data_IF_890922627304
#
_entry.id   IF_890922627304
#
_cell.length_a   1.000
_cell.length_b   1.000
_cell.length_c   1.000
_cell.angle_alpha   90.00
_cell.angle_beta   90.00
_cell.angle_gamma   90.00
#
_symmetry.space_group_name_H-M   'P 1'
#
loop_
_entity.id
_entity.type
_entity.pdbx_description
1 polymer ?
#
# COMPACT_ATOMS: atom_id res chain seq x y z
N UNK A 1 39.63 -74.23 -15.80
CA UNK A 1 38.94 -74.57 -14.57
C UNK A 1 39.74 -73.47 -13.85
N UNK A 2 39.33 -72.35 -13.43
CA UNK A 2 37.76 -71.49 -12.99
C UNK A 2 38.03 -70.01 -12.98
N UNK A 3 36.82 -69.54 -13.24
CA UNK A 3 36.47 -67.62 -13.39
C UNK A 3 36.76 -67.32 -12.17
N UNK A 4 36.54 -65.84 -12.63
CA UNK A 4 36.46 -64.83 -11.79
C UNK A 4 35.36 -64.85 -11.10
N UNK A 5 35.11 -63.63 -9.77
CA UNK A 5 33.87 -62.99 -9.80
C UNK A 5 34.16 -61.94 -8.50
N UNK A 6 34.52 -60.77 -8.60
CA UNK A 6 33.50 -59.69 -8.33
C UNK A 6 33.66 -59.60 -7.00
N UNK A 7 34.19 -58.42 -6.72
CA UNK A 7 33.52 -57.76 -5.54
C UNK A 7 32.17 -57.03 -5.57
N UNK A 8 31.36 -56.82 -4.57
CA UNK A 8 30.29 -56.08 -4.38
C UNK A 8 30.13 -55.45 -3.04
N UNK A 9 30.55 -54.06 -3.30
CA UNK A 9 30.52 -52.92 -2.39
C UNK A 9 29.13 -52.46 -2.58
N UNK A 10 28.45 -52.83 -1.64
CA UNK A 10 27.13 -51.86 -1.19
C UNK A 10 27.41 -50.59 -0.81
N UNK A 11 27.50 -49.28 -1.49
CA UNK A 11 27.31 -48.15 -1.34
C UNK A 11 25.68 -48.11 -1.37
N UNK A 12 24.97 -47.51 -0.25
CA UNK A 12 23.71 -47.06 -0.39
C UNK A 12 23.75 -45.35 -0.26
N UNK A 13 23.20 -45.11 -1.61
CA UNK A 13 23.19 -43.85 -1.93
C UNK A 13 21.81 -43.07 -0.69
N UNK A 14 21.48 -42.74 0.46
CA UNK A 14 20.90 -41.84 0.76
C UNK A 14 20.38 -40.68 0.30
N UNK A 15 19.16 -40.89 -0.49
CA UNK A 15 17.97 -40.27 -0.93
C UNK A 15 17.41 -38.79 0.16
N UNK A 16 18.19 -38.15 0.12
CA UNK A 16 17.77 -36.66 1.09
C UNK A 16 16.54 -35.79 0.44
N UNK A 17 15.43 -36.43 1.05
CA UNK A 17 14.30 -35.48 0.48
C UNK A 17 14.47 -33.95 1.11
N UNK A 18 15.04 -33.05 -0.34
CA UNK A 18 14.70 -31.97 0.09
C UNK A 18 13.48 -31.34 -0.10
N UNK A 19 13.21 -31.18 1.34
CA UNK A 19 11.84 -30.32 1.33
C UNK A 19 12.06 -28.46 0.72
N UNK A 20 11.73 -28.51 -0.03
CA UNK A 20 11.57 -27.13 -0.43
C UNK A 20 10.14 -26.78 0.21
N UNK A 21 10.40 -26.03 1.73
CA UNK A 21 9.62 -24.95 2.00
C UNK A 21 9.26 -24.46 1.13
N UNK A 22 7.73 -24.06 0.45
CA UNK A 22 6.59 -23.52 -0.38
C UNK A 22 6.69 -22.26 0.42
N UNK A 23 7.44 -20.74 0.10
CA UNK A 23 7.27 -19.64 1.42
C UNK A 23 5.39 -19.60 1.47
N UNK A 24 4.67 -20.03 2.88
CA UNK A 24 3.32 -19.25 3.03
C UNK A 24 3.14 -18.39 2.50
N UNK A 25 2.36 -18.01 1.79
CA UNK A 25 1.36 -17.48 1.00
C UNK A 25 1.28 -15.82 1.92
N UNK A 26 2.30 -15.01 2.44
CA UNK A 26 1.70 -13.84 2.72
C UNK A 26 0.94 -13.35 2.47
N UNK A 27 -0.77 -13.02 3.61
CA UNK A 27 -1.71 -12.39 3.21
C UNK A 27 -1.22 -10.86 2.34
N UNK A 28 -1.74 -10.77 1.15
CA UNK A 28 -1.09 -9.41 0.73
C UNK A 28 -1.96 -8.09 1.34
N UNK A 29 -1.79 -7.95 2.65
CA UNK A 29 -1.93 -7.22 3.69
C UNK A 29 -0.84 -6.20 3.31
N UNK A 30 -1.33 -4.37 3.16
CA UNK A 30 -0.36 -3.47 3.07
C UNK A 30 -0.39 -3.33 4.15
N UNK A 31 0.81 -2.22 4.51
CA UNK A 31 0.73 -1.15 5.54
C UNK A 31 0.53 0.03 5.52
N UNK A 32 -0.91 0.22 5.95
CA UNK A 32 -0.87 1.80 5.62
C UNK A 32 -0.14 2.77 6.60
N UNK A 33 -0.24 4.06 6.35
CA UNK A 33 0.79 4.99 7.02
C UNK A 33 0.07 5.15 8.35
N UNK A 34 0.45 5.13 9.37
CA UNK A 34 0.73 5.55 11.11
C UNK A 34 1.15 6.70 11.22
N UNK A 35 0.02 7.75 10.76
CA UNK A 35 0.48 9.30 10.64
C UNK A 35 0.50 9.78 12.19
N UNK A 36 1.64 10.41 12.66
CA UNK A 36 1.75 10.14 14.04
C UNK A 36 1.58 12.01 14.49
N UNK A 37 1.58 12.90 13.72
CA UNK A 37 1.71 14.62 13.69
C UNK A 37 1.01 14.77 12.34
N UNK A 38 -0.13 16.00 12.56
CA UNK A 38 -0.30 16.76 12.12
C UNK A 38 -0.85 18.43 11.88
N UNK A 39 -0.71 19.12 10.98
CA UNK A 39 -1.18 20.89 11.19
C UNK A 39 -2.42 21.14 10.16
N UNK A 40 -3.15 21.36 11.04
CA UNK A 40 -4.55 21.63 9.38
C UNK A 40 -4.24 23.26 9.10
N UNK A 41 -4.68 23.58 8.14
CA UNK A 41 -4.62 24.80 7.49
C UNK A 41 -4.32 24.76 5.84
N UNK A 42 -4.49 26.17 5.08
CA UNK A 42 -3.63 25.95 4.01
C UNK A 42 -2.41 25.70 3.51
N UNK A 43 -1.58 25.62 4.47
CA UNK A 43 -0.17 25.27 4.29
C UNK A 43 -0.54 24.26 5.05
N UNK A 44 -0.61 23.12 5.44
CA UNK A 44 -1.02 22.02 6.10
C UNK A 44 -0.39 20.85 5.69
N UNK A 45 0.05 20.46 6.77
CA UNK A 45 1.28 18.90 6.64
C UNK A 45 0.83 17.75 7.56
N UNK A 46 1.07 16.33 7.19
CA UNK A 46 1.21 15.40 8.06
C UNK A 46 2.46 14.80 8.10
N UNK A 47 2.98 14.19 9.58
CA UNK A 47 3.92 13.07 9.24
C UNK A 47 4.31 11.65 9.89
N UNK A 48 4.04 11.03 9.35
CA UNK A 48 4.19 9.55 9.76
C UNK A 48 5.28 8.49 9.74
N UNK A 49 4.65 7.06 9.39
CA UNK A 49 5.43 5.96 9.02
C UNK A 49 5.00 5.01 8.05
N UNK A 50 5.43 4.51 7.23
CA UNK A 50 4.85 3.26 6.48
C UNK A 50 6.18 2.00 6.65
N UNK A 51 5.89 1.32 8.14
CA UNK A 51 6.78 0.53 8.58
C UNK A 51 8.15 1.36 9.01
N UNK A 52 9.44 0.98 8.12
CA UNK A 52 10.31 2.03 8.71
C UNK A 52 10.65 2.89 7.46
N UNK A 53 9.89 3.74 6.69
CA UNK A 53 10.05 4.45 5.78
C UNK A 53 8.94 5.71 6.20
N UNK A 54 9.51 6.95 6.37
CA UNK A 54 9.11 8.34 6.98
C UNK A 54 8.36 8.60 5.58
N UNK A 55 7.21 9.25 5.88
CA UNK A 55 6.02 9.29 4.89
C UNK A 55 5.74 10.82 5.31
N UNK A 56 6.31 12.29 4.82
CA UNK A 56 5.31 12.97 4.85
C UNK A 56 4.39 13.75 3.56
N UNK A 57 3.07 14.43 4.06
CA UNK A 57 2.12 15.04 3.28
C UNK A 57 2.14 16.68 3.48
N UNK A 58 2.17 17.53 2.26
CA UNK A 58 1.99 18.52 2.14
C UNK A 58 0.69 18.89 1.39
N UNK A 59 0.17 20.20 1.73
CA UNK A 59 -0.80 20.92 0.63
C UNK A 59 -2.02 21.32 1.79
N UNK A 60 -3.48 21.75 1.43
CA UNK A 60 -4.25 22.52 2.34
C UNK A 60 -4.27 20.83 2.98
N UNK A 61 -4.54 20.75 4.51
CA UNK A 61 -5.06 19.74 5.34
C UNK A 61 -6.79 20.22 5.72
N UNK A 62 -7.83 20.25 5.96
CA UNK A 62 -8.72 20.91 6.96
C UNK A 62 -9.19 20.05 7.68
N UNK A 63 -8.66 19.00 8.28
CA UNK A 63 -8.51 18.08 8.74
C UNK A 63 -7.78 16.76 9.22
N UNK A 64 -7.34 16.14 10.24
CA UNK A 64 -6.53 14.60 10.08
C UNK A 64 -6.76 14.43 11.45
N UNK A 65 -7.12 12.86 11.78
CA UNK A 65 -6.72 11.85 12.65
C UNK A 65 -5.99 11.42 12.88
N UNK A 66 -4.92 11.26 13.36
CA UNK A 66 -3.62 10.45 13.82
C UNK A 66 -4.10 9.61 14.68
N UNK A 67 -4.98 9.41 15.56
CA UNK A 67 -5.11 8.67 16.65
C UNK A 67 -6.80 8.54 17.09
N UNK A 68 -6.99 7.47 16.69
CA UNK A 68 -8.31 7.15 16.99
C UNK A 68 -9.28 8.19 16.09
N UNK A 69 -10.63 8.42 16.37
CA UNK A 69 -11.08 9.35 15.98
C UNK A 69 -13.21 8.37 14.79
N UNK A 70 -13.48 9.35 14.03
CA UNK A 70 -14.59 8.22 13.14
C UNK A 70 -14.02 7.51 12.30
N UNK A 71 -14.69 6.32 12.23
CA UNK A 71 -14.38 5.47 11.39
C UNK A 71 -14.78 5.62 9.68
N UNK A 72 -14.11 6.73 8.99
CA UNK A 72 -14.50 7.39 7.77
C UNK A 72 -14.33 5.84 6.37
N UNK A 73 -13.46 5.25 6.73
CA UNK A 73 -13.32 4.11 5.89
C UNK A 73 -14.16 2.89 6.42
N UNK A 74 -15.54 2.67 6.99
CA UNK A 74 -16.39 2.40 6.87
C UNK A 74 -17.67 2.42 6.09
N UNK A 75 -18.30 1.63 5.20
CA UNK A 75 -17.79 0.05 5.41
C UNK A 75 -16.41 -0.34 4.72
N UNK A 76 -15.85 -1.01 5.11
CA UNK A 76 -13.93 -1.64 4.99
C UNK A 76 -13.95 -1.85 3.12
N UNK A 77 -15.46 -2.45 2.88
CA UNK A 77 -15.50 -3.49 1.63
C UNK A 77 -15.14 -2.08 0.15
N UNK A 78 -14.90 -1.23 0.12
CA UNK A 78 -14.59 -0.22 -0.89
C UNK A 78 -13.19 -0.22 -1.06
N UNK A 79 -12.22 -0.83 0.22
CA UNK A 79 -11.14 -0.68 0.58
C UNK A 79 -10.02 -1.99 0.20
N UNK A 80 -11.18 -2.93 -0.05
CA UNK A 80 -9.96 -4.20 -0.68
C UNK A 80 -10.16 -4.78 -1.55
N UNK A 81 -9.30 -5.54 -1.60
CA UNK A 81 -8.97 -5.87 -3.37
C UNK A 81 -7.93 -7.17 -3.59
N UNK A 82 -7.65 -7.58 -4.63
CA UNK A 82 -7.11 -8.84 -4.36
C UNK A 82 -5.64 -8.64 -4.34
N UNK A 83 -5.44 -7.21 -4.53
CA UNK A 83 -3.70 -7.13 -3.90
C UNK A 83 -3.95 -6.02 -2.33
N UNK A 84 -4.84 -5.27 -2.04
CA UNK A 84 -5.44 -5.17 -0.61
C UNK A 84 -6.22 -5.58 0.14
N UNK A 85 -5.41 -6.49 1.28
CA UNK A 85 -6.82 -7.60 1.42
C UNK A 85 -7.00 -6.88 3.38
N UNK A 86 -7.20 -5.58 3.48
CA UNK A 86 -6.87 -4.66 5.00
C UNK A 86 -7.39 -3.51 4.43
N UNK A 87 -8.58 -2.94 5.11
CA UNK A 87 -9.28 -1.29 4.48
C UNK A 87 -8.16 -0.65 5.64
N UNK A 88 -7.88 0.85 5.29
CA UNK A 88 -7.51 1.91 6.33
C UNK A 88 -7.98 1.56 7.95
N UNK A 89 -6.97 2.03 8.86
CA UNK A 89 -7.50 1.56 10.50
C UNK A 89 -8.91 2.65 10.46
N UNK A 90 -9.28 2.56 11.60
CA UNK A 90 -10.35 3.39 11.93
C UNK A 90 -10.14 4.77 12.00
N UNK A 91 -8.90 5.20 12.42
CA UNK A 91 -7.95 6.19 12.00
C UNK A 91 -6.84 6.50 10.87
N UNK A 92 -6.23 7.51 11.31
CA UNK A 92 -5.04 8.10 9.86
C UNK A 92 -5.93 7.69 9.01
N UNK A 93 -6.50 9.58 8.50
CA UNK A 93 -6.82 10.05 7.52
C UNK A 93 -6.90 11.31 7.51
N UNK A 94 -6.04 11.40 6.24
CA UNK A 94 -5.80 13.00 6.03
C UNK A 94 -7.25 13.96 5.26
N UNK A 95 -7.57 14.83 5.93
CA UNK A 95 -8.81 15.45 5.61
C UNK A 95 -8.59 16.47 5.03
N UNK A 96 -8.43 16.85 3.16
CA UNK A 96 -8.13 17.88 2.27
C UNK A 96 -9.53 18.25 1.69
N UNK A 97 -9.62 19.54 1.58
CA UNK A 97 -10.45 20.45 0.52
C UNK A 97 -10.24 21.05 -0.90
N UNK A 98 -10.79 20.51 -2.10
CA UNK A 98 -10.89 20.59 -2.98
C UNK A 98 -10.63 22.49 -3.21
N UNK A 99 -10.34 22.74 -4.75
CA UNK A 99 -10.17 24.21 -5.20
C UNK A 99 -8.88 24.72 -4.35
N UNK A 100 -8.56 26.14 -3.82
CA UNK A 100 -7.21 26.83 -3.99
C UNK A 100 -7.56 26.99 -2.73
N UNK A 101 -5.62 26.75 -2.26
CA UNK A 101 -4.69 25.89 -2.61
C UNK A 101 -5.22 23.93 -3.10
N UNK A 102 -4.98 24.12 -4.33
CA UNK A 102 -5.33 22.66 -5.05
C UNK A 102 -4.20 21.20 -5.16
N UNK A 103 -3.01 21.56 -4.59
CA UNK A 103 -2.03 21.06 -4.87
C UNK A 103 -1.55 20.42 -3.77
N UNK A 104 -1.38 18.97 -3.58
CA UNK A 104 -0.88 17.52 -2.70
C UNK A 104 0.14 17.04 -2.82
N UNK A 105 1.10 17.01 -2.09
CA UNK A 105 2.02 15.86 -2.06
C UNK A 105 2.15 15.32 -1.04
N UNK A 106 2.83 13.67 -0.95
CA UNK A 106 2.82 12.82 -0.46
C UNK A 106 4.32 12.82 -0.61
N UNK A 107 5.39 12.62 0.06
CA UNK A 107 7.00 12.21 0.01
C UNK A 107 7.23 11.35 0.96
N UNK A 108 8.26 10.19 0.54
CA UNK A 108 8.76 9.18 0.95
C UNK A 108 9.91 9.31 0.77
N UNK A 109 10.66 8.74 2.68
CA UNK A 109 12.24 9.21 2.55
C UNK A 109 13.23 7.77 1.93
N UNK A 110 12.26 7.51 0.79
CA UNK A 110 12.87 6.49 -0.02
C UNK A 110 12.30 6.19 -1.21
N UNK A 111 12.78 5.61 -2.29
CA UNK A 111 11.85 5.03 -3.93
C UNK A 111 11.51 3.90 -2.89
N UNK A 112 9.57 4.15 -3.80
CA UNK A 112 8.95 2.75 -2.69
C UNK A 112 8.14 2.59 -4.06
N UNK A 113 7.63 1.23 -4.45
CA UNK A 113 7.36 0.51 -5.71
C UNK A 113 5.91 0.31 -5.53
N UNK A 114 4.82 0.89 -6.51
CA UNK A 114 3.66 0.53 -6.46
C UNK A 114 2.89 1.36 -5.31
N UNK A 115 3.51 2.18 -4.87
CA UNK A 115 1.79 2.42 -3.80
C UNK A 115 0.86 2.53 -3.87
N UNK A 116 -0.39 2.34 -3.20
CA UNK A 116 -1.52 2.06 -2.40
C UNK A 116 -2.05 3.55 -1.94
N UNK A 117 -3.29 4.22 -2.47
CA UNK A 117 -3.99 5.08 -2.33
C UNK A 117 -5.06 4.79 -1.62
N UNK A 118 -5.88 4.91 -0.72
CA UNK A 118 -7.22 4.90 -0.30
C UNK A 118 -7.64 6.44 -0.33
N UNK A 119 -8.89 6.43 -1.08
CA UNK A 119 -10.02 7.66 -1.31
C UNK A 119 -11.34 7.27 -0.58
N UNK A 120 -11.80 8.49 0.28
CA UNK A 120 -12.94 8.58 0.75
C UNK A 120 -14.03 9.80 -0.19
N UNK A 121 -15.01 9.81 0.16
CA UNK A 121 -16.25 10.78 -0.49
C UNK A 121 -15.34 11.78 -1.58
N UNK A 122 -14.68 11.28 -3.21
CA UNK A 122 -14.25 12.09 -4.30
C UNK A 122 -15.41 12.60 -4.71
N UNK A 123 -15.54 13.64 -4.24
CA UNK A 123 -16.80 14.54 -5.04
C UNK A 123 -18.34 14.45 -4.15
N UNK A 124 -19.54 15.24 -4.34
CA UNK A 124 -20.35 14.74 -3.97
C UNK A 124 -22.06 13.99 -5.17
N UNK A 125 -22.88 13.54 -4.36
CA UNK A 125 -23.57 12.77 -5.81
C UNK A 125 -24.24 14.25 -6.49
N UNK A 126 -24.03 13.92 -7.79
CA UNK A 126 -24.17 14.63 -8.74
C UNK A 126 -23.15 15.91 -9.60
N UNK A 127 -22.15 16.22 -8.66
CA UNK A 127 -20.92 17.43 -8.71
C UNK A 127 -19.58 16.37 -9.07
N UNK A 128 -18.38 16.02 -10.38
CA UNK A 128 -17.61 15.86 -10.53
C UNK A 128 -16.17 16.74 -9.80
N UNK A 129 -15.64 15.82 -8.70
CA UNK A 129 -14.34 16.29 -8.13
C UNK A 129 -13.94 15.25 -9.38
N UNK A 130 -12.46 15.92 -9.58
CA UNK A 130 -11.34 15.72 -10.67
C UNK A 130 -10.03 15.61 -10.01
N UNK A 131 -9.41 14.73 -9.79
CA UNK A 131 -7.65 14.65 -8.97
C UNK A 131 -7.02 14.39 -10.89
N UNK A 132 -5.91 14.95 -10.55
CA UNK A 132 -4.95 14.96 -11.33
C UNK A 132 -3.44 14.36 -11.06
N UNK A 133 -3.17 13.60 -11.31
CA UNK A 133 -2.14 12.84 -10.40
C UNK A 133 -0.35 13.11 -11.46
N UNK A 134 0.33 13.40 -10.81
CA UNK A 134 1.54 13.15 -11.59
C UNK A 134 1.94 12.13 -11.95
N UNK A 135 1.82 10.66 -11.27
CA UNK A 135 2.07 9.14 -11.41
C UNK A 135 0.76 8.21 -12.57
N UNK A 136 1.08 7.64 -13.05
CA UNK A 136 -0.02 6.83 -13.50
C UNK A 136 -0.50 5.50 -12.42
N UNK A 137 -1.88 5.66 -12.52
CA UNK A 137 -2.61 4.71 -11.59
C UNK A 137 -3.21 4.12 -12.47
N UNK A 138 -4.02 2.77 -11.41
CA UNK A 138 -4.72 2.19 -11.70
C UNK A 138 -6.06 1.96 -10.24
N UNK A 139 -7.48 2.30 -11.09
CA UNK A 139 -8.12 1.74 -9.88
C UNK A 139 -8.46 0.05 -9.66
N UNK A 140 -8.10 -0.41 -8.37
CA UNK A 140 -8.20 -1.65 -7.63
C UNK A 140 -8.98 -1.90 -7.34
N UNK A 141 -10.38 -1.23 -6.18
CA UNK A 141 -11.37 -1.40 -6.00
C UNK A 141 -12.26 -0.72 -6.34
N UNK A 142 -13.47 -0.13 -5.74
CA UNK A 142 -14.52 0.54 -5.59
C UNK A 142 -15.63 -0.10 -4.90
N UNK A 143 -16.52 0.94 -4.34
CA UNK A 143 -17.61 0.49 -3.42
C UNK A 143 -18.46 1.62 -2.68
N UNK A 144 -19.69 1.49 -1.82
CA UNK A 144 -20.24 2.35 -0.78
C UNK A 144 -18.78 2.31 -0.11
N UNK A 145 -19.43 3.74 0.81
CA UNK A 145 -18.45 4.39 1.61
C UNK A 145 -19.61 5.12 2.86
N UNK A 146 -18.74 5.60 3.26
CA UNK A 146 -19.29 6.27 4.83
C UNK A 146 -20.47 7.27 4.34
N UNK A 147 -20.63 8.38 3.67
CA UNK A 147 -21.65 8.86 3.04
C UNK A 147 -22.56 8.66 1.76
N UNK A 148 -22.07 7.63 1.08
CA UNK A 148 -23.25 7.39 -0.36
C UNK A 148 -22.63 6.19 -0.70
N UNK A 149 -23.11 6.07 -2.19
CA UNK A 149 -22.92 5.01 -2.81
C UNK A 149 -22.42 5.11 -4.28
N UNK A 150 -21.35 6.19 -4.29
CA UNK A 150 -21.09 6.56 -5.21
C UNK A 150 -19.87 5.96 -6.09
N UNK A 151 -19.36 6.36 -7.13
CA UNK A 151 -18.37 6.30 -8.29
C UNK A 151 -17.09 6.23 -8.33
N UNK A 152 -16.01 5.67 -8.62
CA UNK A 152 -14.66 6.42 -9.09
C UNK A 152 -14.25 5.71 -10.56
N UNK A 153 -14.03 6.33 -11.87
CA UNK A 153 -13.60 6.23 -12.43
C UNK A 153 -12.28 7.09 -12.82
N UNK A 154 -11.79 6.01 -14.06
CA UNK A 154 -10.35 6.63 -14.88
C UNK A 154 -10.67 7.79 -15.70
N UNK A 155 -10.35 8.81 -15.84
CA UNK A 155 -10.61 9.78 -16.80
C UNK A 155 -9.09 10.13 -17.71
N UNK A 156 -8.89 10.74 -18.84
CA UNK A 156 -7.71 10.80 -19.54
C UNK A 156 -6.48 10.89 -18.79
N UNK A 157 -5.61 10.36 -19.39
CA UNK A 157 -4.25 10.75 -18.77
C UNK A 157 -4.41 10.13 -17.24
N UNK A 158 -3.56 10.79 -16.17
CA UNK A 158 -3.54 10.55 -14.93
C UNK A 158 -4.57 11.21 -14.27
N UNK A 159 -5.91 11.10 -14.63
CA UNK A 159 -7.16 11.72 -13.56
C UNK A 159 -7.92 10.80 -13.16
N UNK A 160 -8.36 11.18 -11.40
CA UNK A 160 -8.98 9.91 -11.76
C UNK A 160 -10.72 11.30 -11.48
N UNK A 161 -11.77 10.83 -11.64
CA UNK A 161 -13.15 11.39 -12.01
C UNK A 161 -14.03 10.43 -10.48
N UNK A 162 -14.52 11.31 -9.73
CA UNK A 162 -15.41 10.85 -8.65
C UNK A 162 -16.40 11.63 -8.44
N UNK A 163 -17.95 10.94 -8.37
CA UNK A 163 -18.99 11.45 -7.89
C UNK A 163 -19.33 10.88 -6.49
N UNK A 164 -18.95 11.30 -5.63
CA UNK A 164 -19.08 10.82 -3.96
C UNK A 164 -18.50 8.84 -4.29
N UNK A 165 -17.32 8.97 -4.22
CA UNK A 165 -16.38 7.82 -5.02
C UNK A 165 -15.56 7.34 -3.68
N UNK A 166 -15.76 6.00 -3.52
CA UNK A 166 -14.59 5.43 -2.53
C UNK A 166 -14.04 4.48 -3.42
N UNK A 167 -12.40 4.07 -2.74
CA UNK A 167 -11.90 2.83 -2.84
C UNK A 167 -10.38 3.25 -2.92
N UNK A 168 -9.72 2.53 -3.39
CA UNK A 168 -7.88 2.06 -3.67
C UNK A 168 -7.96 2.36 -5.31
N UNK A 169 -6.80 3.19 -5.24
CA UNK A 169 -5.77 3.08 -6.11
C UNK A 169 -4.51 2.67 -6.10
N UNK A 170 -3.56 2.01 -7.28
CA UNK A 170 -2.04 2.05 -6.92
C UNK A 170 -1.93 2.72 -8.15
N UNK A 171 -0.86 3.09 -7.71
CA UNK A 171 0.16 3.56 -8.81
C UNK A 171 1.44 2.81 -9.46
N UNK A 172 1.53 3.24 -10.47
CA UNK A 172 2.88 2.75 -11.13
C UNK A 172 3.94 2.16 -11.48
N UNK A 173 4.98 2.12 -11.10
CA UNK A 173 6.38 2.27 -11.28
C UNK A 173 6.65 2.88 -9.76
N UNK A 174 8.60 2.65 -9.98
CA UNK A 174 9.08 3.57 -8.67
C UNK A 174 9.09 4.95 -8.25
N UNK A 175 8.89 5.37 -7.15
CA UNK A 175 8.97 7.01 -6.80
C UNK A 175 8.95 7.34 -5.68
N UNK A 176 9.72 8.82 -5.38
CA UNK A 176 10.07 9.27 -3.91
C UNK A 176 8.77 10.11 -3.62
N UNK A 177 7.82 10.42 -4.56
CA UNK A 177 7.12 11.07 -4.60
C UNK A 177 5.61 10.93 -5.21
N UNK A 178 4.41 11.11 -4.80
CA UNK A 178 3.18 11.19 -5.57
C UNK A 178 2.62 12.76 -5.53
N UNK A 179 2.33 13.36 -6.23
CA UNK A 179 1.91 14.98 -6.38
C UNK A 179 0.53 14.87 -7.15
N UNK A 180 -0.60 15.74 -6.52
CA UNK A 180 -1.75 15.51 -7.61
C UNK A 180 -2.25 16.81 -7.40
N UNK A 181 -3.42 17.64 -8.18
CA UNK A 181 -4.18 18.61 -8.23
C UNK A 181 -5.58 18.64 -7.96
N UNK A 182 -6.44 18.82 -7.51
CA UNK A 182 -7.89 19.22 -6.85
C UNK A 182 -8.44 20.46 -7.57
N UNK A 183 -9.21 20.91 -8.53
CA UNK A 183 -9.18 22.15 -8.88
C UNK A 183 -10.54 22.32 -8.43
N UNK A 184 -11.36 21.17 -8.52
CA UNK A 184 -12.55 21.54 -8.17
C UNK A 184 -13.02 21.61 -6.22
N UNK A 185 -13.87 22.56 -6.34
CA UNK A 185 -14.47 23.32 -5.15
C UNK A 185 -14.95 21.67 -4.23
N UNK A 186 -14.23 20.99 -3.53
CA UNK A 186 -15.36 19.95 -2.17
C UNK A 186 -14.96 20.53 -0.82
N UNK A 187 -15.82 20.38 -0.41
CA UNK A 187 -15.49 20.84 1.24
C UNK A 187 -14.93 19.61 2.12
N UNK A 188 -14.61 18.52 1.89
CA UNK A 188 -14.14 17.34 2.47
C UNK A 188 -14.05 16.19 1.24
N UNK A 189 -12.75 15.48 1.67
CA UNK A 189 -12.55 13.88 1.03
C UNK A 189 -10.96 13.50 2.18
N UNK A 190 -11.26 12.17 1.98
CA UNK A 190 -10.14 11.86 2.93
C UNK A 190 -8.91 11.11 2.03
N UNK A 191 -7.98 10.84 2.22
CA UNK A 191 -7.13 10.48 1.69
C UNK A 191 -5.98 9.52 2.99
N UNK A 192 -5.31 8.01 2.52
CA UNK A 192 -4.58 7.53 3.05
C UNK A 192 -3.77 6.80 2.04
N UNK A 193 -2.24 6.69 2.24
CA UNK A 193 -1.18 5.87 1.34
C UNK A 193 -0.62 4.32 2.12
N UNK A 194 -0.51 3.98 1.55
CA UNK A 194 -0.17 2.33 1.92
C UNK A 194 1.02 1.48 1.21
N UNK A 195 2.18 1.20 1.56
CA UNK A 195 2.91 -0.01 0.63
C UNK A 195 2.60 -1.33 1.23
N UNK A 196 3.12 -2.28 -0.03
CA UNK A 196 3.61 -3.98 0.61
C UNK A 196 5.05 -4.04 1.57
N UNK A 197 4.32 -4.16 2.46
CA UNK A 197 5.67 -4.78 3.10
C UNK A 197 7.01 -5.22 3.01
N UNK A 198 7.96 -4.75 3.15
CA UNK A 198 9.24 -5.25 2.25
C UNK A 198 9.23 -6.61 3.18
N UNK A 199 10.00 -7.81 2.13
CA UNK A 199 10.12 -9.00 2.77
C UNK A 199 11.14 -8.97 3.55
N UNK A 200 10.82 -9.29 5.00
CA UNK A 200 11.51 -9.16 6.23
C UNK A 200 12.37 -10.10 6.32
N UNK A 201 13.73 -9.31 6.38
CA UNK A 201 14.75 -10.12 7.20
C UNK A 201 14.83 -11.76 7.65
N UNK A 202 13.63 -12.04 7.88
CA UNK A 202 13.42 -13.29 8.55
C UNK A 202 13.35 -14.45 6.97
N UNK A 203 13.21 -14.33 6.01
CA UNK A 203 13.71 -15.18 4.84
C UNK A 203 16.05 -15.46 4.65
N UNK A 204 16.47 -14.56 5.04
CA UNK A 204 17.95 -13.76 5.22
C UNK A 204 18.24 -15.25 6.29
N UNK A 205 18.05 -15.13 7.44
CA UNK A 205 18.36 -16.28 8.53
C UNK A 205 18.06 -17.72 8.64
N UNK A 206 17.04 -17.99 7.13
CA UNK A 206 17.32 -19.43 6.95
C UNK A 206 18.37 -19.47 6.01
N UNK A 207 18.99 -19.34 4.99
CA UNK A 207 19.98 -19.18 4.73
C UNK A 207 21.53 -19.98 5.12
N UNK A 208 21.32 -19.37 6.16
CA UNK A 208 22.85 -18.48 7.29
C UNK A 208 23.46 -19.90 8.21
N UNK A 209 22.68 -20.85 8.31
CA UNK A 209 22.45 -22.19 9.58
C UNK A 209 22.87 -23.51 8.84
N UNK A 210 23.03 -23.19 7.78
CA UNK A 210 23.82 -24.66 6.96
C UNK A 210 25.27 -24.81 6.20
N UNK A 211 25.51 -23.55 6.49
CA UNK A 211 27.28 -23.74 5.78
C UNK A 211 27.91 -24.07 7.12
N UNK A 212 27.42 -23.68 8.15
CA UNK A 212 28.49 -23.85 9.48
C UNK A 212 28.35 -25.12 9.97
N UNK A 213 28.58 -26.67 9.49
CA UNK A 213 28.32 -27.96 9.86
C UNK A 213 29.30 -29.16 9.23
N UNK A 214 30.25 -28.27 8.85
CA UNK A 214 31.43 -29.80 8.14
C UNK A 214 33.03 -28.89 8.85
N UNK A 215 33.46 -29.24 10.03
CA UNK A 215 34.74 -29.19 10.22
C UNK A 215 34.89 -29.94 11.23
N UNK A 216 35.43 -31.25 11.79
CA UNK A 216 36.46 -31.74 12.33
C UNK A 216 36.34 -33.71 11.96
N UNK A 217 37.76 -33.90 12.13
CA UNK A 217 37.96 -35.34 12.05
C UNK A 217 37.92 -36.30 10.80
#
# INVERSE_FOLDING_TARGET
MAASTLRRSLTGASVGLLCLAAPLAAANNVQWADWTAASTGIAGSASGTIGSINVNFSGELWGAQTAGGTNYWSPGTAYVSGSVWNPPPASDILQCQGATPNTYTITFSQAVTNPYMAICSLGTPGVLSVLTFNQPFTILSQGPGYFGSGTMTQGAGNTLLGSEGYGVIQFIGTMTSITWTDPQWERWHGYQVALVPAPGAAALLGLGSVLCGRRRR
#
